data_IF_532577095829
#
_entry.id   IF_532577095829
#
_cell.length_a   1.000
_cell.length_b   1.000
_cell.length_c   1.000
_cell.angle_alpha   90.00
_cell.angle_beta   90.00
_cell.angle_gamma   90.00
#
_symmetry.space_group_name_H-M   'P 1'
#
loop_
_entity.id
_entity.type
_entity.pdbx_description
1 polymer ?
#
# COMPACT_ATOMS: atom_id res chain seq x y z
N UNK A 1 -24.17 5.28 21.95
CA UNK A 1 -24.01 3.63 21.52
C UNK A 1 -23.78 3.34 20.28
N UNK A 2 -24.48 3.84 18.96
CA UNK A 2 -23.89 3.44 17.56
C UNK A 2 -22.75 4.17 17.43
N UNK A 3 -22.01 5.45 18.08
CA UNK A 3 -21.06 5.94 17.64
C UNK A 3 -19.84 4.55 18.19
N UNK A 4 -19.69 4.23 19.20
CA UNK A 4 -19.17 3.23 19.73
C UNK A 4 -19.13 1.75 18.92
N UNK A 5 -20.51 1.31 18.98
CA UNK A 5 -20.52 0.34 17.72
C UNK A 5 -19.38 0.53 16.15
N UNK A 6 -20.19 1.78 15.73
CA UNK A 6 -19.08 1.90 14.14
C UNK A 6 -17.82 2.37 14.59
N UNK A 7 -17.56 2.47 15.75
CA UNK A 7 -16.16 2.89 16.15
C UNK A 7 -15.24 1.25 16.13
N UNK A 8 -16.02 0.29 16.70
CA UNK A 8 -15.32 -1.01 16.32
C UNK A 8 -16.19 -1.75 15.70
N UNK A 9 -16.51 -1.27 14.58
CA UNK A 9 -17.13 -2.43 12.85
C UNK A 9 -15.71 -1.57 11.96
N UNK A 10 -14.70 -0.56 12.65
CA UNK A 10 -14.03 -0.13 11.81
C UNK A 10 -14.86 1.06 10.52
N UNK A 11 -15.87 1.89 10.62
CA UNK A 11 -16.20 2.45 9.98
C UNK A 11 -16.32 4.04 9.96
N UNK A 12 -15.53 4.35 10.90
CA UNK A 12 -14.83 5.95 10.81
C UNK A 12 -13.23 5.88 10.76
N UNK A 13 -12.59 5.20 11.57
CA UNK A 13 -10.89 5.57 11.18
C UNK A 13 -10.38 4.12 10.75
N UNK A 14 -9.40 3.77 10.68
CA UNK A 14 -8.89 2.27 10.14
C UNK A 14 -7.64 2.48 11.51
N UNK A 15 -7.28 3.70 12.21
CA UNK A 15 -6.27 3.62 12.99
C UNK A 15 -6.41 2.61 13.98
N UNK A 16 -5.24 2.01 14.23
CA UNK A 16 -5.14 0.90 15.31
C UNK A 16 -3.64 0.93 16.40
N UNK A 17 -3.81 0.59 17.49
CA UNK A 17 -2.49 0.58 18.58
C UNK A 17 -1.46 -0.36 17.95
N UNK A 18 -0.22 0.05 18.36
CA UNK A 18 0.58 -1.18 18.53
C UNK A 18 0.45 -1.94 19.28
N UNK A 19 -0.26 -2.60 19.89
CA UNK A 19 -0.73 -3.71 20.65
C UNK A 19 -1.80 -4.55 20.04
N UNK A 20 -2.30 -4.02 18.89
CA UNK A 20 -3.43 -5.06 18.23
C UNK A 20 -2.79 -5.38 17.00
N UNK A 21 -1.51 -4.61 16.88
CA UNK A 21 -1.05 -5.33 15.69
C UNK A 21 -0.60 -6.99 15.71
N UNK A 22 -1.02 -7.24 14.44
CA UNK A 22 -0.82 -9.14 14.57
C UNK A 22 0.58 -9.21 12.91
N UNK A 23 1.27 -10.48 13.21
CA UNK A 23 1.88 -10.48 11.54
C UNK A 23 0.64 -10.90 10.88
N UNK A 24 1.10 -10.72 9.81
CA UNK A 24 0.39 -10.88 8.30
C UNK A 24 0.04 -9.46 8.08
N UNK A 25 -0.41 -8.36 8.94
CA UNK A 25 -1.08 -7.42 8.65
C UNK A 25 -0.64 -6.14 7.51
N UNK A 26 -1.85 -5.88 6.78
CA UNK A 26 -1.32 -5.15 5.89
C UNK A 26 -1.48 -3.73 6.32
N UNK A 27 -0.69 -2.97 6.87
CA UNK A 27 -0.57 -1.87 7.57
C UNK A 27 -0.34 -0.50 6.17
N UNK A 28 -0.80 0.83 6.64
CA UNK A 28 -0.62 1.93 6.00
C UNK A 28 -0.42 3.07 7.24
N UNK A 29 0.76 4.03 6.11
CA UNK A 29 0.29 5.34 7.38
C UNK A 29 0.37 6.44 6.52
N UNK A 30 -0.09 7.75 6.65
CA UNK A 30 -0.55 8.60 5.70
C UNK A 30 0.84 9.61 5.95
N UNK A 31 1.10 10.32 4.41
CA UNK A 31 2.20 11.10 4.44
C UNK A 31 1.81 12.11 3.66
N UNK A 32 2.80 13.34 4.02
CA UNK A 32 2.72 15.03 3.77
C UNK A 32 1.05 15.34 3.59
N UNK A 33 0.53 15.44 4.73
CA UNK A 33 -0.61 16.20 4.77
C UNK A 33 -1.80 14.92 4.46
N UNK A 34 -1.91 13.55 4.61
CA UNK A 34 -2.64 12.90 3.85
C UNK A 34 -3.07 12.84 2.04
N UNK A 35 -2.19 13.21 1.47
CA UNK A 35 -2.16 12.98 -0.20
C UNK A 35 -1.42 11.52 -0.56
N UNK A 36 -1.09 10.83 0.27
CA UNK A 36 -0.37 9.75 0.17
C UNK A 36 -0.57 8.57 1.43
N UNK A 37 -0.67 7.44 0.59
CA UNK A 37 -0.47 6.49 1.94
C UNK A 37 0.58 5.54 1.60
N UNK A 38 1.53 5.24 2.43
CA UNK A 38 2.27 4.31 2.12
C UNK A 38 1.98 2.97 2.96
N UNK A 39 2.26 1.67 2.17
CA UNK A 39 1.75 0.23 2.91
C UNK A 39 3.00 -0.51 2.54
N UNK A 40 2.56 -1.82 4.14
CA UNK A 40 3.61 -2.51 3.95
C UNK A 40 2.49 -3.74 4.77
N UNK A 41 3.83 -4.78 4.97
CA UNK A 41 3.38 -5.78 5.51
C UNK A 41 3.89 -6.12 6.95
N UNK A 42 3.01 -6.13 7.93
CA UNK A 42 3.99 -6.33 9.29
C UNK A 42 4.13 -7.66 9.08
N UNK A 43 5.60 -7.80 9.83
CA UNK A 43 5.96 -9.81 9.93
C UNK A 43 5.85 -10.10 11.25
N UNK A 44 5.85 -9.13 12.20
CA UNK A 44 6.62 -9.24 13.68
C UNK A 44 7.50 -8.79 14.16
N UNK A 45 7.72 -8.92 15.40
CA UNK A 45 8.94 -8.34 16.05
C UNK A 45 9.23 -6.78 15.85
N UNK A 46 8.16 -6.13 15.70
CA UNK A 46 7.99 -4.73 15.23
C UNK A 46 8.84 -4.42 13.33
N UNK A 47 8.83 -5.23 12.76
CA UNK A 47 9.17 -5.48 11.14
C UNK A 47 8.22 -5.53 10.16
N UNK A 48 8.48 -4.69 9.39
CA UNK A 48 7.95 -4.07 8.43
C UNK A 48 8.67 -4.21 6.90
N UNK A 49 7.89 -5.43 6.11
CA UNK A 49 8.34 -5.22 4.81
C UNK A 49 7.95 -4.90 3.74
N UNK A 50 7.79 -3.82 2.79
CA UNK A 50 7.31 -2.30 1.90
C UNK A 50 7.84 -2.41 0.73
N UNK A 51 7.37 -1.90 0.26
CA UNK A 51 8.12 -1.53 -1.20
C UNK A 51 8.13 -0.29 -1.39
N UNK A 52 9.45 0.41 -1.86
CA UNK A 52 10.00 2.02 -1.85
C UNK A 52 10.49 1.61 -3.20
N UNK A 53 10.31 3.51 -3.66
CA UNK A 53 11.33 4.07 -4.51
C UNK A 53 12.40 4.17 -4.26
N UNK A 54 13.29 3.59 -4.76
CA UNK A 54 15.19 3.67 -4.66
C UNK A 54 15.34 5.33 -4.79
N UNK A 55 16.45 5.79 -3.81
CA UNK A 55 16.93 6.98 -3.79
C UNK A 55 17.45 7.44 -5.09
N UNK A 56 16.97 8.19 -5.76
CA UNK A 56 18.20 8.85 -6.96
C UNK A 56 17.43 8.57 -8.11
N UNK A 57 15.92 8.43 -8.02
CA UNK A 57 15.07 8.43 -9.26
C UNK A 57 14.35 9.65 -9.59
N UNK A 58 14.07 10.47 -10.02
CA UNK A 58 13.51 11.71 -10.43
C UNK A 58 12.45 11.34 -11.39
N UNK A 59 11.46 11.25 -11.06
CA UNK A 59 9.91 11.10 -11.86
C UNK A 59 10.80 12.12 -13.14
N UNK A 60 10.85 11.63 -14.37
CA UNK A 60 11.05 12.67 -15.16
C UNK A 60 10.22 13.83 -15.53
N UNK A 61 9.51 13.70 -15.17
CA UNK A 61 8.31 14.63 -15.11
C UNK A 61 8.61 16.16 -14.83
N UNK A 62 9.65 16.68 -14.06
CA UNK A 62 9.71 17.72 -13.55
C UNK A 62 8.98 18.74 -13.39
N UNK A 63 8.07 17.78 -11.89
CA UNK A 63 6.71 18.53 -11.64
C UNK A 63 7.61 18.84 -10.02
N UNK A 64 6.45 19.98 -8.97
CA UNK A 64 6.65 19.73 -7.85
C UNK A 64 5.80 18.90 -6.97
N UNK A 65 5.17 18.17 -7.77
CA UNK A 65 4.87 16.86 -6.92
C UNK A 65 5.93 15.70 -7.00
N UNK A 66 6.80 16.05 -7.55
CA UNK A 66 8.09 14.75 -7.51
C UNK A 66 8.61 14.78 -6.49
N UNK A 67 8.84 15.77 -6.06
CA UNK A 67 9.60 16.42 -4.80
C UNK A 67 8.73 16.46 -3.74
N UNK A 68 7.47 16.06 -3.79
CA UNK A 68 6.53 15.54 -2.54
C UNK A 68 6.02 14.21 -2.55
N UNK A 69 6.49 13.65 -3.20
CA UNK A 69 6.73 11.76 -3.08
C UNK A 69 8.12 11.38 -2.35
N UNK A 70 8.73 12.35 -2.09
CA UNK A 70 10.03 12.33 -1.37
C UNK A 70 9.90 11.10 -0.55
N UNK A 71 10.51 9.83 -1.17
CA UNK A 71 11.02 8.53 0.04
C UNK A 71 10.09 8.04 0.76
N UNK A 72 9.61 6.85 0.24
CA UNK A 72 9.32 5.98 1.49
C UNK A 72 10.44 5.19 2.17
N UNK A 73 11.33 5.73 1.81
CA UNK A 73 12.84 6.02 2.86
C UNK A 73 12.69 6.15 4.15
N UNK A 74 13.20 5.57 5.05
CA UNK A 74 12.97 5.85 6.69
C UNK A 74 14.18 6.70 6.58
N UNK A 75 13.51 7.70 7.05
CA UNK A 75 14.46 8.89 7.36
C UNK A 75 14.52 9.45 8.85
N UNK A 76 15.63 8.35 9.31
CA UNK A 76 15.99 8.72 10.80
C UNK A 76 16.81 10.06 10.72
N UNK A 77 16.51 10.86 10.97
CA UNK A 77 18.19 12.44 11.42
C UNK A 77 18.23 12.89 10.44
N UNK A 78 18.29 12.45 8.91
CA UNK A 78 20.08 12.91 8.20
C UNK A 78 20.71 11.84 8.21
N UNK A 79 21.75 12.17 7.59
CA UNK A 79 22.97 10.94 6.57
C UNK A 79 23.58 10.62 7.91
N UNK A 80 23.91 11.30 9.07
CA UNK A 80 24.74 11.03 10.08
C UNK A 80 23.97 9.83 11.69
N UNK A 81 23.04 9.51 11.63
CA UNK A 81 22.29 8.71 12.92
C UNK A 81 21.66 7.77 11.89
N UNK A 82 22.11 6.66 11.85
CA UNK A 82 21.34 5.46 10.79
C UNK A 82 20.12 4.85 12.38
N UNK A 83 19.33 4.74 12.05
CA UNK A 83 18.54 3.34 13.04
C UNK A 83 19.23 2.55 14.05
N UNK A 84 19.12 2.21 14.64
CA UNK A 84 19.87 1.41 15.15
C UNK A 84 19.23 -0.39 15.16
N UNK A 85 18.35 -0.32 14.53
CA UNK A 85 17.31 -1.33 14.24
C UNK A 85 17.05 -1.75 12.72
N UNK A 86 18.01 -0.63 11.95
CA UNK A 86 17.56 -0.92 10.34
C UNK A 86 18.78 -0.73 9.95
N UNK A 87 19.86 0.03 10.50
CA UNK A 87 21.25 0.72 9.58
C UNK A 87 20.82 1.56 8.93
N UNK A 88 22.12 1.70 7.97
CA UNK A 88 21.72 2.44 6.76
C UNK A 88 21.12 2.14 5.65
N UNK A 89 19.66 2.06 5.47
CA UNK A 89 18.76 1.64 4.30
C UNK A 89 18.54 1.92 3.59
N UNK A 90 18.73 3.37 3.56
CA UNK A 90 18.28 4.73 2.51
C UNK A 90 18.33 5.06 0.97
N UNK A 91 19.24 3.74 0.42
CA UNK A 91 19.38 3.34 -0.52
C UNK A 91 19.48 2.58 -1.51
N UNK A 92 18.29 1.88 -1.21
CA UNK A 92 17.57 0.15 -1.22
C UNK A 92 16.39 0.88 -2.12
N UNK A 93 16.53 0.46 -3.56
CA UNK A 93 14.87 0.33 -3.90
C UNK A 93 14.55 -1.07 -3.89
N UNK A 94 13.05 -0.75 -4.41
CA UNK A 94 12.56 -2.05 -4.30
C UNK A 94 12.35 -2.91 -3.27
N UNK A 95 11.96 -4.09 -2.86
CA UNK A 95 11.46 -4.42 -1.74
C UNK A 95 12.88 -4.31 -0.67
N UNK A 96 12.04 -3.93 0.64
CA UNK A 96 12.81 -3.77 1.67
C UNK A 96 12.24 -4.20 2.61
N UNK A 97 12.95 -4.21 4.33
CA UNK A 97 12.64 -4.25 5.03
C UNK A 97 12.98 -3.29 6.68
N UNK A 98 12.32 -2.73 7.07
CA UNK A 98 12.42 -1.81 8.14
C UNK A 98 11.65 -2.30 9.06
N UNK A 99 12.12 -1.35 10.14
CA UNK A 99 11.19 -1.53 12.10
C UNK A 99 9.82 -0.46 11.59
N UNK A 100 8.85 -0.72 12.83
CA UNK A 100 7.70 -0.19 12.53
C UNK A 100 7.69 1.23 12.42
N UNK A 101 8.88 1.76 13.53
CA UNK A 101 9.02 3.46 13.71
C UNK A 101 9.21 3.99 12.56
N UNK A 102 10.00 3.43 11.48
CA UNK A 102 11.04 3.70 10.33
C UNK A 102 10.08 3.71 8.93
N UNK A 103 8.95 2.43 9.26
CA UNK A 103 7.95 2.28 8.10
C UNK A 103 6.82 3.82 8.70
N UNK A 104 6.70 3.95 9.73
CA UNK A 104 5.54 5.22 9.97
C UNK A 104 6.24 6.42 9.74
N UNK A 105 7.22 6.78 10.26
CA UNK A 105 8.00 8.00 9.68
C UNK A 105 7.56 9.53 10.60
N UNK A 106 6.85 8.82 11.81
CA UNK A 106 6.20 9.55 12.30
C UNK A 106 5.13 9.79 12.52
N UNK A 107 4.53 9.20 11.56
CA UNK A 107 2.89 9.38 11.16
C UNK A 107 2.19 8.19 11.93
N UNK A 108 0.58 8.17 11.69
CA UNK A 108 -0.35 7.52 12.51
C UNK A 108 -0.02 5.88 11.88
N UNK A 109 -0.54 4.98 12.91
CA UNK A 109 -0.89 3.64 11.99
C UNK A 109 -2.06 3.13 11.78
N UNK A 110 -2.47 2.62 10.69
CA UNK A 110 -3.62 2.29 9.90
C UNK A 110 -3.45 0.82 9.63
N UNK A 111 -4.58 -0.24 9.53
CA UNK A 111 -4.97 -1.47 9.37
C UNK A 111 -5.78 -1.05 8.10
N UNK A 112 -5.18 -1.99 6.68
CA UNK A 112 -6.10 -2.09 5.62
C UNK A 112 -7.22 -3.02 6.08
N UNK A 113 -8.26 -2.38 5.33
CA UNK A 113 -9.53 -3.65 5.46
C UNK A 113 -9.47 -4.56 4.07
N UNK A 114 -9.98 -5.94 4.68
CA UNK A 114 -10.24 -6.79 3.29
C UNK A 114 -11.45 -7.41 3.56
N UNK A 115 -12.02 -8.02 2.62
CA UNK A 115 -13.40 -8.80 2.55
C UNK A 115 -14.67 -7.10 2.55
N UNK A 116 -14.63 -5.66 2.58
CA UNK A 116 -15.44 -4.96 3.08
C UNK A 116 -16.90 -5.03 1.78
N UNK A 117 -17.90 -5.01 2.37
CA UNK A 117 -18.77 -5.32 1.12
C UNK A 117 -19.20 -3.82 0.45
N UNK A 118 -19.53 -3.66 -0.79
CA UNK A 118 -19.64 -2.78 -1.79
C UNK A 118 -19.80 -1.37 -1.41
N UNK A 119 -20.59 -1.82 0.39
CA UNK A 119 -21.89 -0.50 0.68
C UNK A 119 -20.55 -0.23 1.69
N UNK A 120 -20.02 -0.42 2.55
CA UNK A 120 -18.82 -0.68 3.21
C UNK A 120 -17.95 0.58 2.56
N UNK A 121 -17.20 0.05 1.35
CA UNK A 121 -16.32 0.44 0.20
C UNK A 121 -17.05 2.00 -0.14
N UNK A 122 -18.29 2.26 -0.73
CA UNK A 122 -18.79 3.14 -0.63
C UNK A 122 -18.88 4.71 -0.23
N UNK A 123 -18.72 4.16 1.16
CA UNK A 123 -18.81 5.01 2.63
C UNK A 123 -17.27 5.69 2.48
N UNK A 124 -16.37 5.22 2.39
CA UNK A 124 -15.08 5.74 2.19
C UNK A 124 -14.46 6.72 1.24
N UNK A 125 -14.35 7.54 2.31
CA UNK A 125 -13.69 8.96 1.68
C UNK A 125 -12.44 8.64 0.63
N UNK A 126 -11.61 7.84 0.77
CA UNK A 126 -10.20 7.94 0.30
C UNK A 126 -10.22 6.50 -0.45
N UNK A 127 -9.06 6.12 -1.57
CA UNK A 127 -8.71 4.88 -1.65
C UNK A 127 -7.41 4.91 -0.83
N UNK A 128 -7.03 3.38 -1.07
CA UNK A 128 -5.52 3.02 -0.58
C UNK A 128 -6.20 2.43 1.16
N UNK A 129 -7.52 2.30 1.26
CA UNK A 129 -7.34 1.83 2.66
C UNK A 129 -8.74 0.78 2.78
N UNK A 130 -8.89 0.10 1.62
CA UNK A 130 -9.96 -0.66 2.22
C UNK A 130 -9.92 -1.82 0.11
N UNK A 131 -10.10 -2.84 0.35
CA UNK A 131 -10.72 -3.58 -0.51
C UNK A 131 -11.82 -4.63 -0.75
N UNK A 132 -12.82 -5.12 -1.58
CA UNK A 132 -13.79 -6.30 -1.27
C UNK A 132 -13.35 -7.29 -1.84
N UNK A 133 -11.77 -7.70 -1.91
CA UNK A 133 -10.79 -8.73 -2.59
C UNK A 133 -10.62 -9.48 -0.92
N UNK A 134 -11.61 -10.69 -0.75
CA UNK A 134 -10.67 -11.39 0.60
C UNK A 134 -8.91 -11.73 1.04
N UNK A 135 -8.56 -11.40 2.07
CA UNK A 135 -6.95 -11.90 2.37
C UNK A 135 -7.05 -13.48 2.34
N UNK A 136 -5.54 -13.99 1.97
CA UNK A 136 -4.47 -15.15 2.37
C UNK A 136 -4.98 -15.35 3.99
N UNK A 137 -4.52 -16.57 4.31
CA UNK A 137 -3.57 -16.80 5.77
C UNK A 137 -2.82 -15.87 6.12
N UNK A 138 -2.53 -15.59 7.35
CA UNK A 138 -1.12 -14.80 7.83
C UNK A 138 -0.07 -15.32 7.42
N UNK A 139 0.27 -16.55 7.26
CA UNK A 139 0.78 -17.35 7.35
C UNK A 139 1.87 -17.25 5.95
N UNK A 140 0.76 -17.36 4.58
CA UNK A 140 0.72 -17.18 3.16
C UNK A 140 1.24 -15.80 3.23
N UNK A 141 0.56 -14.76 3.69
CA UNK A 141 0.87 -13.40 3.01
C UNK A 141 2.18 -13.29 3.88
N UNK A 142 2.96 -13.81 4.88
CA UNK A 142 4.02 -13.51 5.34
C UNK A 142 5.19 -14.28 4.88
N UNK A 143 4.77 -15.33 3.80
CA UNK A 143 5.32 -16.06 3.06
C UNK A 143 6.03 -15.73 2.18
N UNK A 144 4.92 -15.08 1.36
CA UNK A 144 4.86 -14.33 -0.21
C UNK A 144 5.49 -12.79 0.52
N UNK A 145 5.47 -12.50 1.13
CA UNK A 145 6.45 -10.42 1.63
C UNK A 145 7.74 -11.32 1.89
N UNK A 146 8.13 -12.47 2.28
CA UNK A 146 9.65 -12.39 2.70
C UNK A 146 9.75 -13.42 1.40
N UNK A 147 9.36 -13.62 0.62
CA UNK A 147 9.70 -15.05 -0.55
C UNK A 147 10.25 -13.48 -1.92
N UNK A 148 9.31 -12.52 -1.66
CA UNK A 148 9.29 -10.99 -2.34
C UNK A 148 10.53 -10.46 -1.93
N UNK A 149 10.87 -10.25 -0.94
CA UNK A 149 12.34 -9.10 -0.26
C UNK A 149 13.38 -10.20 -0.45
N UNK A 150 13.95 -11.72 -0.16
CA UNK A 150 14.82 -12.29 -0.24
C UNK A 150 15.22 -11.66 -2.53
N UNK A 151 14.41 -11.94 -3.18
CA UNK A 151 14.42 -11.90 -4.34
C UNK A 151 14.68 -10.58 -5.13
N UNK A 152 14.08 -9.79 -4.51
CA UNK A 152 13.51 -8.31 -4.81
C UNK A 152 12.39 -8.33 -5.80
N UNK A 153 11.57 -9.48 -6.26
CA UNK A 153 10.95 -10.15 -6.79
C UNK A 153 9.47 -9.71 -7.38
N UNK A 154 9.40 -8.09 -7.45
CA UNK A 154 8.48 -7.62 -7.61
C UNK A 154 8.11 -6.31 -8.69
N UNK A 155 9.47 -6.22 -9.47
CA UNK A 155 9.09 -5.51 -10.59
C UNK A 155 9.86 -4.28 -10.10
N UNK A 156 9.49 -3.23 -11.21
CA UNK A 156 9.84 -1.41 -10.73
C UNK A 156 8.73 -0.62 -9.66
N UNK A 157 9.42 0.14 -9.23
CA UNK A 157 8.78 0.65 -8.52
C UNK A 157 8.07 2.03 -8.77
N UNK A 158 6.76 2.19 -9.44
CA UNK A 158 5.71 3.27 -10.31
C UNK A 158 4.94 3.62 -9.59
N UNK A 159 5.28 4.86 -8.79
CA UNK A 159 3.83 5.41 -8.00
C UNK A 159 2.95 5.21 -8.26
N UNK A 160 2.43 5.61 -9.53
CA UNK A 160 0.83 5.14 -9.75
C UNK A 160 0.61 3.80 -10.36
N UNK A 161 1.62 3.21 -10.31
CA UNK A 161 1.28 1.74 -11.05
C UNK A 161 1.94 0.89 -10.02
N UNK A 162 2.63 0.17 -10.42
CA UNK A 162 3.57 -1.12 -9.37
C UNK A 162 3.87 -0.27 -8.01
N UNK A 163 3.17 -0.15 -6.85
CA UNK A 163 3.62 0.73 -5.92
C UNK A 163 3.57 -0.13 -4.71
N UNK A 164 3.54 0.57 -3.46
CA UNK A 164 3.48 -0.22 -2.24
C UNK A 164 2.35 -0.63 -1.88
N UNK A 165 0.52 -0.25 -2.23
CA UNK A 165 -0.41 -0.87 -2.11
C UNK A 165 -0.21 -1.72 -2.68
N UNK A 166 -0.30 -1.91 -4.87
CA UNK A 166 -0.17 -2.88 -4.95
C UNK A 166 0.44 -4.39 -4.16
N UNK A 167 1.59 -3.83 -4.08
CA UNK A 167 2.50 -4.87 -3.26
C UNK A 167 1.78 -5.67 -2.53
N UNK A 168 1.43 -4.70 -1.73
CA UNK A 168 0.74 -5.29 -0.05
C UNK A 168 -0.34 -6.10 -0.47
N UNK A 169 -1.11 -5.63 -1.05
CA UNK A 169 -2.16 -6.13 -2.28
C UNK A 169 -1.84 -8.03 -2.72
N UNK A 170 -1.26 -7.85 -3.18
CA UNK A 170 -0.31 -8.73 -4.01
C UNK A 170 -0.43 -10.19 -3.00
N UNK A 171 0.95 -8.98 -1.32
CA UNK A 171 0.82 -10.20 -0.27
C UNK A 171 0.14 -10.86 0.46
N UNK A 172 -1.40 -10.23 0.31
CA UNK A 172 -2.47 -10.33 0.65
C UNK A 172 -3.76 -11.21 0.29
N UNK A 173 -3.61 -11.12 -1.19
CA UNK A 173 -4.72 -11.93 -2.20
C UNK A 173 -4.01 -12.79 -3.42
N UNK A 174 -2.78 -13.16 -3.11
CA UNK A 174 -1.99 -13.25 -4.99
C UNK A 174 -2.44 -12.84 -6.05
N UNK A 175 -3.62 -11.84 -5.85
CA UNK A 175 -4.11 -10.98 -7.20
C UNK A 175 -3.28 -10.23 -8.07
N UNK A 176 -3.04 -10.63 -9.10
CA UNK A 176 -2.75 -8.90 -9.92
C UNK A 176 -3.41 -9.31 -11.23
N UNK A 177 -3.62 -7.75 -11.74
CA UNK A 177 -4.28 -7.56 -12.67
C UNK A 177 -3.83 -7.55 -14.45
N UNK A 178 -4.16 -8.43 -15.39
CA UNK A 178 -3.98 -8.51 -16.62
C UNK A 178 -2.75 -8.43 -17.45
N UNK A 179 -2.89 -9.60 -18.45
CA UNK A 179 -1.37 -9.63 -19.42
C UNK A 179 -0.35 -8.36 -19.87
N UNK A 180 0.61 -7.67 -18.85
CA UNK A 180 1.54 -7.12 -19.53
C UNK A 180 1.88 -6.43 -17.92
N UNK A 181 2.99 -6.37 -17.26
CA UNK A 181 3.03 -5.40 -16.60
C UNK A 181 3.34 -3.75 -16.36
N UNK A 182 2.18 -3.55 -17.49
CA UNK A 182 2.27 -1.85 -17.96
C UNK A 182 0.85 -1.73 -17.63
N UNK A 183 0.23 -0.58 -16.80
CA UNK A 183 -0.76 0.00 -16.54
C UNK A 183 -1.27 -0.77 -15.45
N UNK A 184 -0.66 0.26 -14.19
CA UNK A 184 -1.15 1.63 -13.97
C UNK A 184 -2.64 1.43 -12.67
N UNK A 185 -3.03 1.01 -11.71
CA UNK A 185 -4.07 0.95 -11.12
C UNK A 185 -4.70 0.77 -9.45
N UNK A 186 -3.68 1.52 -8.78
CA UNK A 186 -3.70 1.68 -7.34
C UNK A 186 -4.91 2.86 -7.44
N UNK A 187 -5.44 2.49 -5.86
CA UNK A 187 -6.40 2.92 -5.51
C UNK A 187 -6.28 4.46 -5.06
N UNK A 188 -4.86 5.11 -5.09
CA UNK A 188 -4.18 6.39 -5.29
C UNK A 188 -4.69 7.41 -6.46
N UNK A 189 -4.23 6.42 -7.64
CA UNK A 189 -4.06 6.93 -8.95
C UNK A 189 -5.36 7.32 -9.80
N UNK A 190 -6.50 6.48 -9.44
CA UNK A 190 -7.59 7.27 -8.96
C UNK A 190 -7.85 8.46 -8.62
N UNK A 191 -7.10 8.46 -7.66
CA UNK A 191 -7.91 10.12 -7.05
C UNK A 191 -6.21 10.93 -7.71
N UNK A 192 -6.39 11.44 -8.81
CA UNK A 192 -5.43 12.20 -9.03
C UNK A 192 -5.74 12.12 -10.92
N UNK A 193 -6.60 11.55 -11.53
CA UNK A 193 -7.11 11.69 -12.59
C UNK A 193 -7.85 12.73 -13.09
N UNK A 194 -7.34 13.49 -14.22
CA UNK A 194 -8.88 14.53 -14.25
C UNK A 194 -10.37 14.35 -14.18
N UNK A 195 -10.36 13.29 -14.65
CA UNK A 195 -11.47 12.65 -14.80
C UNK A 195 -12.31 12.32 -13.44
N UNK A 196 -11.14 11.68 -12.67
CA UNK A 196 -11.67 12.01 -11.07
C UNK A 196 -11.62 12.87 -10.14
N UNK A 197 -11.17 14.35 -10.38
CA UNK A 197 -10.72 15.33 -10.27
C UNK A 197 -12.52 15.98 -10.64
N UNK A 198 -12.35 16.18 -11.76
CA UNK A 198 -14.11 16.49 -12.09
C UNK A 198 -15.49 15.60 -11.41
N UNK A 199 -15.11 14.28 -11.55
CA UNK A 199 -16.30 13.81 -10.86
C UNK A 199 -16.11 13.72 -9.26
N UNK A 200 -15.55 14.01 -8.28
CA UNK A 200 -15.21 14.57 -7.59
C UNK A 200 -16.35 15.93 -7.12
N UNK A 201 -16.02 16.95 -8.49
CA UNK A 201 -16.30 18.01 -8.85
C UNK A 201 -18.02 17.85 -8.67
N UNK A 202 -18.80 16.53 -9.50
CA UNK A 202 -19.72 16.27 -9.67
C UNK A 202 -21.10 15.65 -8.32
N UNK A 203 -19.80 14.44 -7.70
CA UNK A 203 -20.26 13.84 -6.51
C UNK A 203 -19.75 12.61 -6.14
N UNK A 204 -19.29 12.95 -5.10
CA UNK A 204 -18.35 11.73 -4.14
C UNK A 204 -18.62 10.41 -4.34
N UNK A 205 -20.33 10.14 -4.50
CA UNK A 205 -20.70 8.79 -4.60
C UNK A 205 -20.76 7.94 -6.25
N UNK A 206 -20.37 9.16 -7.40
CA UNK A 206 -19.70 8.83 -8.44
C UNK A 206 -17.91 8.51 -8.35
N UNK A 207 -17.49 9.12 -8.05
CA UNK A 207 -16.28 9.00 -7.71
C UNK A 207 -15.82 7.63 -7.20
N UNK A 208 -16.57 7.25 -5.86
CA UNK A 208 -16.75 5.99 -5.12
C UNK A 208 -17.13 5.00 -6.00
N UNK A 209 -17.92 4.85 -6.99
CA UNK A 209 -18.28 3.92 -8.01
C UNK A 209 -17.52 3.06 -8.89
N UNK A 210 -17.15 4.40 -9.46
CA UNK A 210 -15.68 3.97 -10.20
C UNK A 210 -14.75 3.49 -9.76
N UNK A 211 -14.49 3.91 -8.33
CA UNK A 211 -13.08 3.56 -7.25
C UNK A 211 -13.98 1.63 -7.09
N UNK A 212 -14.72 1.82 -6.97
CA UNK A 212 -15.71 0.54 -6.23
C UNK A 212 -15.49 -0.54 -7.73
N UNK A 213 -15.42 -0.47 -8.54
CA UNK A 213 -15.47 -1.11 -9.94
C UNK A 213 -14.43 -1.35 -10.31
N UNK A 214 -13.53 -0.79 -10.33
CA UNK A 214 -11.94 -0.59 -10.41
C UNK A 214 -11.36 -1.60 -9.18
N UNK A 215 -11.75 -2.00 -8.10
CA UNK A 215 -11.23 -2.52 -6.67
C UNK A 215 -10.57 -4.07 -7.29
N UNK A 216 -9.60 -4.81 -6.72
CA UNK A 216 -9.08 -5.71 -7.19
C UNK A 216 -9.99 -6.86 -6.92
N UNK A 217 -11.28 -6.76 -5.87
CA UNK A 217 -12.06 -7.72 -5.83
C UNK A 217 -13.46 -8.40 -6.21
N UNK A 218 -13.37 -6.71 -7.15
CA UNK A 218 -14.80 -7.22 -8.27
C UNK A 218 -14.50 -6.85 -9.87
N UNK A 219 -13.21 -6.82 -10.41
CA UNK A 219 -13.11 -6.75 -11.21
C UNK A 219 -12.49 -7.86 -12.22
N UNK A 220 -12.88 -8.69 -13.28
CA UNK A 220 -12.69 -9.56 -13.95
C UNK A 220 -11.48 -10.26 -14.55
N UNK A 221 -10.95 -8.94 -14.32
CA UNK A 221 -9.09 -9.48 -15.30
C UNK A 221 -7.63 -9.27 -14.19
N UNK A 222 -8.50 -9.60 -13.00
CA UNK A 222 -7.56 -9.70 -11.49
C UNK A 222 -7.29 -11.32 -11.79
N UNK A 223 -6.39 -11.91 -11.57
CA UNK A 223 -5.73 -13.08 -11.71
C UNK A 223 -5.01 -13.46 -10.56
N UNK A 224 -5.12 -15.20 -9.97
CA UNK A 224 -4.47 -15.50 -8.59
C UNK A 224 -3.03 -15.93 -9.58
N UNK A 225 -2.36 -15.36 -9.14
CA UNK A 225 -0.62 -15.64 -9.74
C UNK A 225 0.42 -16.14 -8.30
N UNK A 226 1.05 -17.22 -8.50
CA UNK A 226 2.11 -17.63 -7.61
C UNK A 226 3.22 -16.66 -7.72
N UNK A 227 3.63 -16.51 -6.20
CA UNK A 227 4.94 -15.91 -6.11
C UNK A 227 6.13 -16.06 -6.82
N UNK A 228 6.23 -17.82 -7.13
CA UNK A 228 7.49 -18.47 -7.93
C UNK A 228 7.58 -17.63 -9.15
N UNK A 229 6.51 -17.32 -9.51
CA UNK A 229 6.01 -16.64 -11.43
C UNK A 229 6.66 -15.47 -11.13
N UNK A 230 6.61 -14.60 -10.04
CA UNK A 230 6.69 -13.19 -10.11
C UNK A 230 8.64 -13.11 -10.14
N UNK A 231 8.82 -13.73 -9.02
CA UNK A 231 10.41 -14.31 -9.19
C UNK A 231 10.83 -14.52 -10.03
N UNK A 232 10.36 -15.70 -10.62
CA UNK A 232 11.19 -16.60 -11.66
C UNK A 232 11.34 -15.48 -13.21
N UNK A 233 10.77 -14.48 -13.05
CA UNK A 233 10.62 -13.78 -14.37
C UNK A 233 11.89 -12.49 -14.53
N UNK A 234 12.54 -12.29 -13.21
CA UNK A 234 13.98 -11.33 -12.98
C UNK A 234 15.00 -12.11 -13.38
N UNK A 235 15.22 -13.47 -13.47
CA UNK A 235 16.41 -14.13 -13.74
C UNK A 235 16.67 -14.08 -15.18
#
# INVERSE_FOLDING_TARGET
>A
MESLLLEKIGLLSNNISRDDLKPGDHIYSWRNAYIYAHHGIYTGDGKVIHFTRGGGLEIGTGTILDKMIVSSVPNHGGDNNPCPNCGQQSNLGGIVSSCLDCFLAGGELYLFDYGVSPAIFMTKLRGGVCTTATSDPSDQVISRAKSLLTRNGFGDYHVFENNCEDFAIYCKTSLVVGKSYVLGRSGQANSVSAAACVARMLSPWASNAIRLFSDIGMRNDAVKVPVESLVARQS
#
